data_IF_916669418600
#
_entry.id   IF_916669418600
#
_cell.length_a   1.000
_cell.length_b   1.000
_cell.length_c   1.000
_cell.angle_alpha   90.00
_cell.angle_beta   90.00
_cell.angle_gamma   90.00
#
_symmetry.space_group_name_H-M   'P 1'
#
loop_
_entity.id
_entity.type
_entity.pdbx_description
1 polymer ?
#
# COMPACT_ATOMS: atom_id res chain seq x y z
N UNK A 1 4.99 -11.24 26.41
CA UNK A 1 5.50 -11.14 24.95
C UNK A 1 4.13 -10.56 24.55
N UNK A 2 3.54 -9.47 24.05
CA UNK A 2 2.58 -8.80 23.74
C UNK A 2 1.98 -9.61 22.28
N UNK A 3 1.34 -10.63 22.40
CA UNK A 3 1.13 -11.09 20.57
C UNK A 3 -0.30 -10.40 19.55
N UNK A 4 0.66 -9.88 18.66
CA UNK A 4 0.06 -8.88 17.62
C UNK A 4 -1.45 -9.32 17.35
N UNK A 5 -2.98 -9.03 17.26
CA UNK A 5 -4.03 -9.46 17.19
C UNK A 5 -4.47 -9.12 15.91
N UNK A 6 -4.07 -8.20 15.14
CA UNK A 6 -4.44 -7.42 13.85
C UNK A 6 -3.16 -7.52 13.25
N UNK A 7 -3.57 -7.59 11.72
CA UNK A 7 -2.44 -7.34 11.03
C UNK A 7 -3.07 -6.54 9.75
N UNK A 8 -2.40 -5.42 9.36
CA UNK A 8 -3.02 -4.50 8.28
C UNK A 8 -2.02 -4.15 7.26
N UNK A 9 -2.64 -4.38 6.25
CA UNK A 9 -1.62 -4.27 4.81
C UNK A 9 -2.32 -3.39 4.17
N UNK A 10 -1.39 -2.37 3.47
CA UNK A 10 -1.58 -1.72 2.30
C UNK A 10 -1.79 -2.84 1.33
N UNK A 11 -2.30 -2.13 -0.05
CA UNK A 11 -2.56 -2.98 -0.85
C UNK A 11 -1.37 -2.76 -2.16
N UNK A 12 -0.81 -1.65 -2.38
CA UNK A 12 -0.19 -1.66 -3.82
C UNK A 12 1.06 -1.44 -3.39
N UNK A 13 2.01 -2.30 -3.43
CA UNK A 13 3.37 -2.22 -3.27
C UNK A 13 3.59 -3.91 -1.88
N UNK A 14 2.22 -3.85 -1.46
CA UNK A 14 2.24 -4.55 -0.03
C UNK A 14 1.64 -6.15 -0.54
N UNK A 15 0.64 -6.01 -1.05
CA UNK A 15 -0.27 -7.60 -1.38
C UNK A 15 -0.24 -7.67 -2.66
N UNK A 16 0.17 -6.74 -3.21
CA UNK A 16 0.50 -6.45 -4.95
C UNK A 16 1.51 -5.97 -5.11
N UNK A 17 2.33 -6.90 -6.09
CA UNK A 17 3.39 -6.26 -6.73
C UNK A 17 2.59 -5.24 -8.18
N UNK A 18 2.40 -3.84 -7.75
CA UNK A 18 2.09 -3.03 -8.46
C UNK A 18 3.11 -1.94 -8.85
N UNK A 19 4.17 -1.89 -8.50
CA UNK A 19 4.96 -0.58 -8.35
C UNK A 19 5.66 -0.47 -10.03
N UNK A 20 6.04 -1.86 -10.36
CA UNK A 20 6.50 -1.59 -11.23
C UNK A 20 5.83 -1.31 -12.89
N UNK A 21 4.14 -1.66 -12.88
CA UNK A 21 3.47 -1.42 -13.33
C UNK A 21 3.00 0.10 -13.49
N UNK A 22 2.58 0.72 -12.58
CA UNK A 22 2.71 2.23 -12.43
C UNK A 22 4.11 3.09 -12.79
N UNK A 23 5.58 2.81 -12.55
CA UNK A 23 6.56 3.29 -12.89
C UNK A 23 6.26 2.83 -14.56
N UNK A 24 5.98 1.87 -15.14
CA UNK A 24 5.91 2.34 -16.75
C UNK A 24 4.90 2.92 -17.42
N UNK A 25 3.90 3.35 -16.66
CA UNK A 25 2.77 3.72 -16.62
C UNK A 25 3.31 5.41 -16.55
N UNK A 26 3.76 6.16 -15.45
CA UNK A 26 4.32 7.18 -15.00
C UNK A 26 5.46 7.61 -16.43
N UNK A 27 6.54 6.83 -16.39
CA UNK A 27 7.06 6.62 -17.56
C UNK A 27 6.80 7.31 -18.78
N UNK A 28 5.99 6.32 -19.42
CA UNK A 28 5.16 7.21 -20.67
C UNK A 28 4.60 8.53 -20.78
N UNK A 29 3.83 8.69 -19.68
CA UNK A 29 3.38 10.04 -19.24
C UNK A 29 4.55 11.08 -19.38
N UNK A 30 5.56 10.96 -18.78
CA UNK A 30 6.50 11.93 -18.24
C UNK A 30 7.89 11.69 -19.47
N UNK A 31 7.75 10.96 -20.69
CA UNK A 31 8.32 11.14 -21.58
C UNK A 31 7.89 11.95 -22.87
N UNK A 32 6.13 12.03 -22.84
CA UNK A 32 5.44 12.67 -23.58
C UNK A 32 5.58 14.11 -23.09
N UNK A 33 5.58 14.44 -21.87
CA UNK A 33 5.32 16.21 -21.06
C UNK A 33 6.71 16.39 -20.91
N UNK A 34 7.99 15.75 -19.98
CA UNK A 34 8.99 16.01 -19.74
C UNK A 34 10.11 15.33 -20.57
N UNK A 35 10.27 15.19 -21.74
CA UNK A 35 11.36 14.02 -22.51
C UNK A 35 12.79 14.40 -21.94
N UNK A 36 13.20 15.45 -21.55
CA UNK A 36 14.38 15.65 -20.89
C UNK A 36 14.57 15.21 -19.38
N UNK A 37 13.79 14.64 -18.93
CA UNK A 37 13.71 14.26 -17.56
C UNK A 37 13.18 12.88 -17.14
N UNK A 38 13.93 11.94 -17.51
CA UNK A 38 13.50 10.27 -17.60
C UNK A 38 13.11 10.14 -15.93
N UNK A 39 13.99 10.11 -15.04
CA UNK A 39 14.44 10.06 -13.42
C UNK A 39 12.99 10.83 -13.10
N UNK A 40 11.99 11.27 -13.82
CA UNK A 40 10.70 11.54 -13.15
C UNK A 40 10.09 10.19 -12.70
N UNK A 41 9.77 9.59 -13.47
CA UNK A 41 9.01 8.34 -13.01
C UNK A 41 9.22 7.32 -11.88
N UNK A 42 10.49 7.56 -11.45
CA UNK A 42 11.07 7.44 -10.06
C UNK A 42 11.12 8.17 -8.97
N UNK A 43 11.10 9.26 -9.00
CA UNK A 43 11.21 10.25 -8.20
C UNK A 43 9.83 10.47 -7.83
N UNK A 44 8.45 10.14 -8.17
CA UNK A 44 7.06 10.36 -8.32
C UNK A 44 6.74 9.20 -7.32
N UNK A 45 7.61 8.23 -6.92
CA UNK A 45 7.46 6.60 -6.11
C UNK A 45 6.88 7.27 -4.70
N UNK A 46 5.61 6.69 -4.72
CA UNK A 46 4.86 6.46 -3.05
C UNK A 46 4.17 7.93 -2.93
N UNK A 47 4.00 8.71 -3.43
CA UNK A 47 3.35 9.91 -3.86
C UNK A 47 2.26 10.08 -4.48
N UNK A 48 1.12 11.00 -3.78
CA UNK A 48 -0.38 10.87 -4.10
C UNK A 48 -0.72 11.90 -6.07
N UNK A 49 -1.37 11.15 -6.74
CA UNK A 49 -1.90 11.69 -7.67
C UNK A 49 -1.79 13.12 -7.44
N UNK A 50 -3.04 13.68 -6.31
CA UNK A 50 -2.87 15.21 -6.50
C UNK A 50 -1.76 15.99 -6.24
N UNK A 51 -0.21 15.23 -5.37
CA UNK A 51 0.66 15.41 -5.08
C UNK A 51 1.57 16.03 -6.56
N UNK A 52 1.23 14.96 -7.63
CA UNK A 52 1.52 14.56 -8.89
C UNK A 52 1.31 15.80 -9.76
N UNK A 53 0.31 15.65 -9.43
CA UNK A 53 -0.37 17.11 -10.30
C UNK A 53 -0.24 18.81 -10.03
N UNK A 54 -0.12 18.86 -8.74
CA UNK A 54 0.14 20.03 -8.21
C UNK A 54 1.63 20.17 -8.58
N UNK A 55 2.37 19.54 -8.38
CA UNK A 55 4.08 19.59 -9.06
C UNK A 55 4.50 19.71 -10.14
N UNK A 56 3.59 18.67 -11.46
CA UNK A 56 4.10 18.68 -12.52
C UNK A 56 3.06 19.30 -13.38
N UNK A 57 1.77 19.27 -12.95
CA UNK A 57 1.15 19.64 -13.68
C UNK A 57 -0.68 20.29 -13.81
N UNK A 58 0.54 22.10 -12.20
CA UNK A 58 -1.00 22.45 -11.33
C UNK A 58 -1.42 23.38 -12.36
N UNK A 59 -0.76 24.08 -13.52
CA UNK A 59 -2.06 24.87 -14.51
C UNK A 59 -2.75 24.26 -15.43
N UNK A 60 -2.39 23.12 -15.57
CA UNK A 60 -3.13 21.96 -16.90
C UNK A 60 -4.43 21.22 -16.60
N UNK A 61 -5.65 21.90 -16.01
CA UNK A 61 -6.52 21.27 -15.61
C UNK A 61 -6.80 19.97 -16.44
N UNK A 62 -7.09 20.23 -17.68
CA UNK A 62 -7.52 19.32 -19.11
C UNK A 62 -6.61 18.20 -19.14
N UNK A 63 -5.37 18.46 -19.25
CA UNK A 63 -4.53 17.61 -19.13
C UNK A 63 -4.30 16.68 -17.71
N UNK A 64 -4.68 16.98 -16.74
CA UNK A 64 -4.41 16.29 -15.29
C UNK A 64 -6.20 15.54 -15.84
N UNK A 65 -7.47 15.49 -16.52
CA UNK A 65 -7.88 15.30 -16.51
C UNK A 65 -8.31 13.84 -17.58
N UNK A 66 -7.26 14.07 -18.79
CA UNK A 66 -6.54 13.55 -19.73
C UNK A 66 -5.84 12.52 -18.96
N UNK A 67 -4.80 12.45 -18.15
CA UNK A 67 -3.85 11.31 -17.60
C UNK A 67 -4.83 10.53 -16.42
N UNK A 68 -6.04 11.59 -16.12
CA UNK A 68 -6.20 10.51 -14.80
C UNK A 68 -7.63 9.53 -15.80
N UNK A 69 -7.92 9.63 -16.90
CA UNK A 69 -8.45 8.68 -17.56
C UNK A 69 -7.60 7.86 -18.39
N UNK A 70 -6.72 8.14 -18.78
CA UNK A 70 -5.32 7.06 -19.22
C UNK A 70 -5.15 6.46 -17.51
N UNK A 71 -4.62 6.68 -16.79
CA UNK A 71 -4.40 5.93 -15.60
C UNK A 71 -5.78 4.93 -15.16
N UNK A 72 -7.06 5.57 -15.15
CA UNK A 72 -8.32 4.71 -14.62
C UNK A 72 -7.94 3.34 -16.01
N UNK A 73 -7.79 3.68 -16.91
CA UNK A 73 -7.97 2.81 -17.87
C UNK A 73 -7.07 1.62 -17.75
N UNK A 74 -5.86 2.25 -17.67
CA UNK A 74 -4.46 1.56 -17.17
C UNK A 74 -5.23 0.22 -15.90
N UNK A 75 -5.52 1.44 -14.76
CA UNK A 75 -5.70 0.38 -14.05
C UNK A 75 -6.87 -0.53 -14.11
N UNK A 76 -7.87 -0.71 -14.96
CA UNK A 76 -8.94 -1.28 -15.50
C UNK A 76 -8.23 -2.73 -16.32
N UNK A 77 -7.20 -2.72 -17.11
CA UNK A 77 -6.39 -3.53 -17.69
C UNK A 77 -5.23 -4.10 -16.75
N UNK A 78 -4.59 -3.67 -15.73
CA UNK A 78 -3.57 -4.01 -14.68
C UNK A 78 -3.76 -5.44 -14.29
N UNK A 79 -2.63 -6.41 -14.72
CA UNK A 79 -2.49 -7.07 -14.08
C UNK A 79 -2.09 -7.19 -12.25
N UNK A 80 -3.21 -8.11 -11.23
CA UNK A 80 -2.27 -7.92 -10.14
C UNK A 80 -1.75 -9.27 -9.73
N UNK A 81 -0.53 -9.18 -9.52
CA UNK A 81 0.53 -9.96 -9.12
C UNK A 81 0.75 -9.96 -7.67
N UNK A 82 1.04 -11.02 -6.78
CA UNK A 82 1.20 -10.83 -5.60
C UNK A 82 2.27 -10.65 -5.03
N UNK A 83 2.71 -9.97 -3.96
CA UNK A 83 4.05 -10.09 -3.82
C UNK A 83 5.09 -11.37 -3.20
N UNK A 84 5.45 -11.63 -3.89
CA UNK A 84 6.18 -12.84 -3.47
C UNK A 84 6.32 -13.77 -2.10
N UNK A 85 5.73 -15.03 -1.86
CA UNK A 85 5.24 -15.27 -0.28
C UNK A 85 4.22 -14.72 0.20
N UNK A 86 3.48 -14.04 -0.52
CA UNK A 86 2.06 -13.29 0.70
C UNK A 86 1.19 -14.46 0.69
N UNK A 87 0.90 -14.80 -0.37
CA UNK A 87 -0.35 -16.55 -0.20
C UNK A 87 0.16 -17.19 0.89
N UNK A 88 1.47 -17.43 1.28
CA UNK A 88 1.91 -18.67 2.10
C UNK A 88 1.62 -17.83 3.49
N UNK A 89 2.16 -16.23 3.59
CA UNK A 89 2.28 -15.94 4.51
C UNK A 89 0.46 -15.42 5.52
N UNK A 90 0.11 -14.96 4.37
CA UNK A 90 -1.72 -14.80 5.40
C UNK A 90 -2.09 -16.16 5.57
N UNK A 91 -2.25 -16.96 4.77
CA UNK A 91 -1.94 -18.81 5.65
C UNK A 91 -1.31 -18.72 6.99
N UNK A 92 -0.35 -18.59 7.33
CA UNK A 92 0.28 -18.42 8.55
C UNK A 92 -0.58 -18.10 9.34
N UNK A 93 -0.95 -16.67 9.38
CA UNK A 93 -1.57 -15.47 9.85
C UNK A 93 -3.14 -15.80 10.27
N UNK A 94 -3.54 -16.76 9.20
CA UNK A 94 -4.70 -17.62 9.98
C UNK A 94 -4.51 -18.70 10.51
N UNK A 95 -3.80 -18.98 10.70
CA UNK A 95 -3.14 -20.22 11.53
C UNK A 95 -3.07 -19.74 12.93
N UNK A 96 -2.33 -19.11 13.06
CA UNK A 96 -2.35 -18.21 14.59
C UNK A 96 -3.34 -17.43 15.10
N UNK A 97 -4.45 -17.32 14.46
CA UNK A 97 -5.94 -16.38 15.11
C UNK A 97 -5.43 -14.84 14.86
N UNK A 98 -4.61 -14.47 13.64
CA UNK A 98 -4.68 -13.10 13.95
C UNK A 98 -5.47 -12.92 12.77
N UNK A 99 -6.41 -11.98 12.98
CA UNK A 99 -7.06 -11.37 11.97
C UNK A 99 -6.81 -10.25 11.05
N UNK A 100 -7.50 -9.88 10.15
CA UNK A 100 -6.49 -9.59 8.83
C UNK A 100 -7.00 -8.13 8.12
N UNK A 101 -6.67 -7.35 7.33
CA UNK A 101 -7.47 -6.34 7.19
C UNK A 101 -6.24 -5.70 5.90
N UNK A 102 -7.06 -5.36 4.88
CA UNK A 102 -6.42 -4.00 3.81
C UNK A 102 -6.75 -3.04 4.73
N UNK A 103 -5.73 -2.12 4.01
CA UNK A 103 -6.27 -0.08 4.14
C UNK A 103 -5.40 0.36 3.56
N UNK A 104 -6.39 0.70 2.04
CA UNK A 104 -5.65 1.04 0.46
C UNK A 104 -6.66 2.42 0.43
N UNK A 105 -5.67 3.08 0.15
CA UNK A 105 -5.48 4.18 -0.91
C UNK A 105 -6.85 4.05 -2.30
N UNK A 106 -6.54 2.94 -2.61
CA UNK A 106 -7.19 2.64 -3.99
C UNK A 106 -9.32 2.49 -3.46
N UNK A 107 -9.46 2.70 -4.60
CA UNK A 107 -10.79 2.98 -4.99
C UNK A 107 -11.69 1.43 -5.26
N UNK A 108 -13.00 1.90 -4.78
CA UNK A 108 -14.28 0.20 -4.75
C UNK A 108 -14.23 -0.24 -6.63
N UNK A 109 -13.90 0.83 -7.55
CA UNK A 109 -13.45 0.54 -8.72
C UNK A 109 -12.48 0.04 -9.26
N UNK A 110 -11.27 0.23 -8.83
CA UNK A 110 -10.23 -0.48 -8.43
C UNK A 110 -9.94 -2.09 -7.91
N UNK A 111 -10.75 -2.23 -7.13
CA UNK A 111 -11.13 -3.35 -5.94
C UNK A 111 -11.78 -4.08 -6.63
N UNK A 112 -13.00 -3.54 -7.25
CA UNK A 112 -13.91 -4.68 -7.98
C UNK A 112 -12.55 -5.91 -9.12
N UNK A 113 -11.98 -4.97 -9.77
CA UNK A 113 -10.66 -5.50 -10.86
C UNK A 113 -10.14 -6.45 -10.09
N UNK A 114 -9.54 -6.08 -8.97
CA UNK A 114 -8.93 -7.52 -7.84
C UNK A 114 -9.84 -8.36 -7.68
N UNK A 115 -11.23 -8.18 -7.09
CA UNK A 115 -12.17 -9.79 -6.81
C UNK A 115 -12.34 -9.94 -8.38
N UNK A 116 -12.43 -9.40 -9.57
CA UNK A 116 -12.12 -10.33 -10.71
C UNK A 116 -11.19 -11.02 -10.99
N UNK A 117 -10.17 -10.59 -10.80
CA UNK A 117 -8.83 -11.35 -11.17
C UNK A 117 -8.46 -12.46 -10.17
N UNK A 118 -8.86 -12.15 -8.73
CA UNK A 118 -8.77 -13.08 -7.36
C UNK A 118 -9.60 -13.35 -6.80
N UNK A 119 -10.76 -14.12 -7.66
CA UNK A 119 -12.34 -14.65 -6.72
C UNK A 119 -11.68 -14.63 -4.90
N UNK A 120 -10.72 -15.24 -4.77
CA UNK A 120 -10.35 -16.14 -3.18
C UNK A 120 -10.19 -14.60 -2.48
N UNK A 121 -9.71 -13.77 -2.99
CA UNK A 121 -9.24 -12.16 -2.34
C UNK A 121 -9.43 -12.25 -0.88
N UNK A 122 -11.18 -12.16 -1.02
CA UNK A 122 -11.70 -12.18 0.25
C UNK A 122 -11.82 -12.64 1.03
N UNK A 123 -11.25 -14.19 1.10
CA UNK A 123 -10.98 -15.41 1.79
C UNK A 123 -9.93 -15.20 2.50
N UNK A 124 -8.74 -14.16 2.25
CA UNK A 124 -7.75 -13.24 2.71
C UNK A 124 -7.73 -12.65 4.25
N UNK A 125 -8.85 -11.79 4.03
CA UNK A 125 -9.08 -10.77 4.66
C UNK A 125 -10.51 -11.01 5.71
N UNK A 126 -10.34 -10.42 6.92
CA UNK A 126 -11.59 -10.37 7.49
C UNK A 126 -12.39 -8.98 7.34
N UNK A 127 -11.38 -8.13 6.64
CA UNK A 127 -12.32 -6.77 6.05
C UNK A 127 -11.09 -6.08 5.30
N UNK A 128 -12.00 -5.00 4.17
CA UNK A 128 -11.18 -4.06 3.41
C UNK A 128 -11.51 -2.90 3.66
N UNK A 129 -10.88 -2.06 4.22
CA UNK A 129 -10.94 -0.42 3.84
C UNK A 129 -10.28 0.20 2.83
N UNK A 130 -11.23 0.67 2.10
CA UNK A 130 -11.05 1.46 0.73
C UNK A 130 -11.09 3.05 0.72
N UNK A 131 -10.78 3.68 -0.05
CA UNK A 131 -10.94 5.33 -0.03
C UNK A 131 -11.97 5.96 0.34
N UNK A 132 -12.99 5.80 0.51
CA UNK A 132 -14.47 5.96 0.11
C UNK A 132 -15.03 5.48 1.78
N UNK A 133 -14.00 4.57 2.54
CA UNK A 133 -13.90 4.43 4.37
C UNK A 133 -13.65 5.06 5.08
N UNK A 134 -12.20 6.23 4.26
CA UNK A 134 -11.27 6.91 5.40
C UNK A 134 -12.06 8.74 5.53
N UNK A 135 -12.13 9.26 6.19
CA UNK A 135 -12.63 10.81 6.48
C UNK A 135 -11.26 11.49 6.04
N UNK A 136 -10.21 11.09 6.16
CA UNK A 136 -8.85 11.71 6.18
C UNK A 136 -7.79 10.11 5.59
N UNK A 137 -7.08 10.57 4.27
CA UNK A 137 -6.30 9.56 3.27
C UNK A 137 -4.62 9.76 3.84
N UNK A 138 -4.34 8.71 3.54
CA UNK A 138 -2.43 8.80 4.29
C UNK A 138 -1.70 10.34 3.81
N UNK A 139 -1.22 11.06 4.61
CA UNK A 139 -0.45 10.30 5.22
C UNK A 139 -1.24 10.45 7.16
N UNK A 140 -2.40 10.97 7.21
CA UNK A 140 -3.04 11.14 8.51
C UNK A 140 -3.27 9.68 8.68
N UNK A 141 -3.59 9.36 10.41
CA UNK A 141 -3.18 8.41 11.03
C UNK A 141 -4.84 7.69 11.15
N UNK A 142 -5.69 8.10 10.65
CA UNK A 142 -7.35 7.44 10.48
C UNK A 142 -7.77 6.47 9.85
N UNK A 143 -6.29 6.10 8.74
CA UNK A 143 -7.26 4.99 8.21
C UNK A 143 -6.56 3.46 8.58
N UNK A 144 -5.10 3.59 9.53
CA UNK A 144 -4.99 2.63 10.24
C UNK A 144 -5.47 2.45 11.93
N UNK A 145 -5.98 4.04 12.36
CA UNK A 145 -6.85 4.07 13.86
C UNK A 145 -7.98 3.57 13.41
N UNK A 146 -8.94 3.35 12.36
CA UNK A 146 -9.81 3.10 11.98
C UNK A 146 -10.49 1.17 11.60
N UNK A 147 -9.07 0.84 11.18
CA UNK A 147 -8.58 -0.62 11.32
C UNK A 147 -8.30 -1.07 12.76
N UNK A 148 -7.47 -0.72 13.95
CA UNK A 148 -7.79 -0.88 15.23
C UNK A 148 -9.09 -1.35 15.55
N UNK A 149 -9.79 0.37 16.05
CA UNK A 149 -10.85 0.05 15.96
C UNK A 149 -11.82 -0.83 16.05
N UNK A 150 -12.01 -0.95 14.10
CA UNK A 150 -12.97 -2.10 13.79
C UNK A 150 -12.91 -3.43 14.64
N UNK A 151 -11.47 -3.65 15.14
CA UNK A 151 -11.20 -5.37 15.78
C UNK A 151 -11.46 -5.04 16.91
N UNK A 152 -11.50 -3.66 17.89
CA UNK A 152 -11.59 -3.01 19.22
C UNK A 152 -10.29 -3.43 19.76
N UNK A 153 -9.04 -3.34 19.14
CA UNK A 153 -7.85 -3.44 19.97
C UNK A 153 -7.25 -1.65 19.91
N UNK A 154 -6.19 -1.80 20.48
CA UNK A 154 -5.15 -0.75 20.42
C UNK A 154 -4.18 -1.08 19.32
N UNK A 155 -3.74 0.38 19.09
CA UNK A 155 -3.07 0.34 17.56
C UNK A 155 -1.45 -0.29 17.89
N UNK A 156 -1.35 -0.39 19.56
CA UNK A 156 -0.11 -1.26 19.81
C UNK A 156 -0.10 -2.47 19.55
N UNK A 157 -1.46 -3.16 19.62
CA UNK A 157 -1.84 -4.59 19.44
C UNK A 157 -1.73 -4.73 17.96
N UNK A 158 -2.18 -4.32 17.00
CA UNK A 158 -1.83 -4.70 15.58
C UNK A 158 -0.99 -4.17 14.99
N UNK A 159 -0.13 -4.62 13.71
CA UNK A 159 1.16 -4.53 13.49
C UNK A 159 0.62 -4.06 11.56
N UNK A 160 1.50 -3.30 11.38
CA UNK A 160 0.91 -2.56 9.45
C UNK A 160 1.94 -3.15 9.07
N UNK A 161 1.69 -3.23 7.71
CA UNK A 161 2.56 -3.75 6.14
C UNK A 161 2.23 -2.75 5.38
N UNK A 162 3.41 -1.72 4.74
CA UNK A 162 3.57 -0.24 3.75
C UNK A 162 4.59 -0.28 3.58
N UNK A 163 4.90 0.20 2.24
CA UNK A 163 5.85 0.16 1.45
C UNK A 163 6.32 1.77 1.02
N UNK A 164 5.08 2.69 1.23
CA UNK A 164 5.26 4.25 1.03
C UNK A 164 5.42 5.19 1.51
N UNK A 165 6.05 6.17 1.45
CA UNK A 165 6.35 7.07 2.36
C UNK A 165 4.89 7.79 3.41
N UNK A 166 4.16 7.95 2.67
CA UNK A 166 2.67 8.61 3.16
C UNK A 166 2.04 7.68 4.21
N UNK A 167 2.41 5.99 3.80
CA UNK A 167 1.54 4.75 4.80
C UNK A 167 3.05 4.72 5.74
N UNK A 168 4.06 5.39 5.78
CA UNK A 168 4.27 5.32 7.00
C UNK A 168 4.86 6.16 8.06
N UNK A 169 4.10 7.54 7.03
CA UNK A 169 3.96 8.28 8.42
C UNK A 169 2.41 8.15 9.10
N UNK A 170 1.61 7.18 8.16
CA UNK A 170 0.35 7.40 8.61
C UNK A 170 0.53 6.02 9.78
N UNK A 171 1.05 4.98 9.56
CA UNK A 171 1.21 3.99 10.34
C UNK A 171 1.59 4.48 11.98
N UNK A 172 3.13 5.50 12.06
CA UNK A 172 4.09 5.91 12.81
C UNK A 172 3.47 7.13 13.57
N UNK A 173 2.29 7.99 12.91
CA UNK A 173 1.46 8.87 13.40
C UNK A 173 0.48 8.03 14.37
N UNK A 174 -0.09 6.73 14.07
CA UNK A 174 -1.15 6.30 14.42
C UNK A 174 -0.76 5.41 15.95
N UNK A 175 0.72 5.26 15.92
CA UNK A 175 1.78 4.25 17.10
C UNK A 175 1.57 3.36 16.92
N UNK A 176 1.35 2.83 15.54
CA UNK A 176 1.61 1.01 15.85
C UNK A 176 2.35 0.32 14.84
N UNK A 177 2.84 -0.84 15.15
CA UNK A 177 4.32 -0.94 14.75
C UNK A 177 3.60 -1.69 13.18
N UNK A 178 5.69 -1.29 12.42
CA UNK A 178 5.27 -1.09 11.20
C UNK A 178 6.41 -1.95 10.82
N UNK A 179 6.16 -2.84 9.63
CA UNK A 179 6.90 -3.45 8.84
C UNK A 179 7.16 -2.53 7.23
N UNK A 180 8.26 -2.21 7.21
CA UNK A 180 8.58 -1.50 5.64
C UNK A 180 8.63 -2.83 4.64
N UNK A 181 8.17 -2.75 3.78
CA UNK A 181 8.44 -3.48 2.48
C UNK A 181 9.36 -2.63 1.49
N UNK A 182 10.35 -3.26 0.57
CA UNK A 182 11.18 -2.67 0.00
C UNK A 182 10.99 -2.55 -1.37
N UNK A 183 9.74 -2.18 -1.80
CA UNK A 183 9.06 -2.19 -3.52
C UNK A 183 8.61 -1.35 -3.81
N UNK A 184 8.44 -0.10 -3.21
CA UNK A 184 8.46 1.06 -3.58
C UNK A 184 9.65 2.42 -3.05
N UNK A 185 10.35 2.26 -2.18
CA UNK A 185 11.52 3.10 -1.98
C UNK A 185 12.44 1.77 -0.91
N UNK A 186 13.86 3.09 -1.71
CA UNK A 186 15.17 2.08 -0.85
C UNK A 186 15.18 2.07 0.38
N UNK A 187 15.59 0.90 0.61
CA UNK A 187 15.73 0.50 2.26
C UNK A 187 16.34 1.63 2.93
N UNK A 188 17.23 2.84 2.55
CA UNK A 188 17.45 4.06 3.55
C UNK A 188 16.94 5.23 3.73
N UNK A 189 15.60 5.00 2.87
CA UNK A 189 14.52 5.82 3.08
C UNK A 189 13.79 4.87 4.25
N UNK A 190 13.03 3.75 3.97
CA UNK A 190 12.34 3.05 4.70
C UNK A 190 12.43 2.98 6.38
N UNK A 191 14.24 2.60 6.88
CA UNK A 191 14.68 3.19 7.86
C UNK A 191 14.55 4.10 8.76
N UNK A 192 14.06 5.20 7.84
CA UNK A 192 13.84 6.31 8.59
C UNK A 192 12.74 5.98 9.41
N UNK A 193 11.40 5.17 9.21
CA UNK A 193 10.58 4.96 9.85
C UNK A 193 10.49 3.54 10.66
N UNK A 194 11.22 2.88 10.31
CA UNK A 194 11.26 1.43 10.87
C UNK A 194 11.94 0.78 10.34
N UNK A 195 12.72 -0.46 11.31
CA UNK A 195 13.72 -1.28 11.35
C UNK A 195 13.50 -2.10 10.64
N UNK A 196 12.13 -2.98 10.77
CA UNK A 196 11.63 -4.06 10.38
C UNK A 196 11.45 -3.76 9.04
N UNK A 197 12.11 -4.47 8.02
CA UNK A 197 11.85 -4.60 6.95
C UNK A 197 12.59 -5.88 5.61
N UNK A 198 11.51 -5.68 5.04
CA UNK A 198 11.40 -6.79 4.14
C UNK A 198 11.47 -6.63 2.75
N UNK A 199 12.28 -7.75 1.98
CA UNK A 199 12.30 -7.47 0.43
C UNK A 199 10.58 -7.53 -0.23
N UNK A 200 10.01 -8.87 0.48
CA UNK A 200 9.09 -9.70 0.05
C UNK A 200 8.33 -10.83 1.40
N UNK A 201 7.64 -11.59 1.33
CA UNK A 201 7.16 -12.33 2.10
C UNK A 201 7.85 -13.91 1.91
N UNK A 202 9.06 -14.03 1.50
CA UNK A 202 10.00 -15.42 1.05
C UNK A 202 10.35 -15.45 2.77
N UNK A 203 9.95 -16.59 3.04
CA UNK A 203 10.96 -16.61 4.82
C UNK A 203 10.20 -16.44 5.87
N UNK A 204 10.07 -15.21 5.52
CA UNK A 204 8.77 -14.21 6.94
C UNK A 204 8.39 -15.31 7.94
N UNK A 205 8.68 -15.14 8.89
CA UNK A 205 7.54 -16.13 10.18
C UNK A 205 7.14 -14.63 10.80
N UNK A 206 5.74 -14.96 11.00
CA UNK A 206 5.04 -13.53 11.33
C UNK A 206 5.58 -13.63 13.12
N UNK A 207 5.52 -14.93 14.09
CA UNK A 207 5.43 -14.52 15.71
C UNK A 207 7.33 -14.00 15.57
N UNK A 208 8.31 -14.59 14.83
CA UNK A 208 9.87 -13.92 14.46
C UNK A 208 9.84 -12.32 14.77
N UNK A 209 8.98 -12.00 13.47
CA UNK A 209 9.08 -10.51 12.92
C UNK A 209 8.42 -10.05 14.38
N UNK A 210 7.15 -10.83 15.19
CA UNK A 210 6.14 -9.77 16.10
C UNK A 210 7.41 -9.46 17.30
N UNK A 211 7.98 -10.44 17.63
CA UNK A 211 9.19 -10.27 18.36
C UNK A 211 10.22 -9.38 18.39
N UNK A 212 10.20 -8.54 17.54
CA UNK A 212 11.13 -7.61 17.17
C UNK A 212 10.13 -6.51 17.83
N UNK A 213 9.04 -6.31 18.14
CA UNK A 213 8.44 -5.14 18.71
C UNK A 213 8.24 -4.75 20.19
#
# INVERSE_FOLDING_TARGET
>A
MSYKKVALFDLDGVVFDTEPLYTEFWRAVFERYYPNEPQLATAIKGQTLTWIYERYFADLPDLQNKITEELNAFEHNMQFEYVLGFEDFIVQLHQLNVNTAVVTSSNKQKMQQVYTQHPNFKAYFDHVFTAEDFAKSKPDPYCYLLGASYFGVKPTECVAFEDSINGFKSVTAATMPLVGLATSNPIEVINQYTKVIIPNYLQVDFTDLCAVF
#
